data_IF_383048531923
#
_entry.id   IF_383048531923
#
_cell.length_a   1.000
_cell.length_b   1.000
_cell.length_c   1.000
_cell.angle_alpha   90.00
_cell.angle_beta   90.00
_cell.angle_gamma   90.00
#
_symmetry.space_group_name_H-M   'P 1'
#
loop_
_entity.id
_entity.type
_entity.pdbx_description
1 polymer ?
#
# COMPACT_ATOMS: atom_id res chain seq x y z
N UNK A 1 -6.04 -9.53 2.16
CA UNK A 1 -4.31 -9.90 2.13
C UNK A 1 -4.19 -9.90 0.50
N UNK A 2 -5.25 -10.83 -0.67
CA UNK A 2 -4.33 -10.75 -1.97
C UNK A 2 -4.43 -9.29 -2.52
N UNK A 3 -5.36 -8.30 -2.23
CA UNK A 3 -5.44 -7.36 -2.43
C UNK A 3 -4.22 -6.35 -1.95
N UNK A 4 -3.69 -6.45 -1.06
CA UNK A 4 -2.43 -5.83 -0.53
C UNK A 4 -1.37 -6.72 -0.88
N UNK A 5 -1.03 -7.70 -1.47
CA UNK A 5 0.16 -8.75 -2.26
C UNK A 5 -0.11 -8.11 -3.80
N UNK A 6 -1.21 -7.46 -4.24
CA UNK A 6 -1.26 -7.38 -5.71
C UNK A 6 -1.20 -5.46 -5.67
N UNK A 7 -1.15 -5.41 -4.47
CA UNK A 7 -0.65 -3.81 -4.51
C UNK A 7 1.23 -3.53 -3.87
N UNK A 8 1.32 -4.23 -3.13
CA UNK A 8 2.73 -4.47 -3.31
C UNK A 8 3.53 -4.89 -4.26
N UNK A 9 3.13 -6.34 -5.20
CA UNK A 9 3.97 -6.01 -6.24
C UNK A 9 3.30 -5.41 -7.21
N UNK A 10 2.75 -4.32 -7.42
CA UNK A 10 2.14 -3.03 -8.50
C UNK A 10 3.26 -2.09 -8.36
N UNK A 11 3.82 -1.59 -6.93
CA UNK A 11 5.08 -1.07 -6.51
C UNK A 11 6.06 -1.46 -7.09
N UNK A 12 6.33 -2.84 -7.40
CA UNK A 12 7.63 -3.37 -7.87
C UNK A 12 7.49 -2.99 -9.66
N UNK A 13 6.69 -3.84 -9.72
CA UNK A 13 6.38 -3.23 -11.34
C UNK A 13 6.34 -2.15 -12.00
N UNK A 14 5.76 -1.21 -11.38
CA UNK A 14 6.20 0.01 -11.41
C UNK A 14 7.34 0.31 -11.33
N UNK A 15 8.09 0.19 -10.07
CA UNK A 15 9.10 0.67 -9.76
C UNK A 15 9.36 2.08 -9.04
N UNK A 16 8.28 2.09 -8.49
CA UNK A 16 7.88 3.25 -7.38
C UNK A 16 8.93 3.65 -6.46
N UNK A 17 9.53 2.51 -5.67
CA UNK A 17 10.84 3.15 -4.77
C UNK A 17 12.02 3.79 -5.59
N UNK A 18 12.34 3.04 -6.74
CA UNK A 18 13.51 3.65 -7.10
C UNK A 18 13.53 4.77 -7.86
N UNK A 19 12.45 4.80 -8.44
CA UNK A 19 11.70 6.01 -9.02
C UNK A 19 11.94 7.10 -8.73
N UNK A 20 10.62 7.10 -7.08
CA UNK A 20 11.08 7.97 -5.66
C UNK A 20 12.60 7.83 -5.66
N UNK A 21 13.18 7.47 -5.29
CA UNK A 21 14.58 7.84 -4.56
C UNK A 21 15.47 8.56 -5.91
N UNK A 22 15.62 8.20 -7.57
CA UNK A 22 15.76 8.98 -8.71
C UNK A 22 15.25 10.54 -8.61
N UNK A 23 14.21 10.56 -8.13
CA UNK A 23 13.47 11.83 -8.38
C UNK A 23 13.70 12.81 -7.12
N UNK A 24 13.62 12.24 -6.03
CA UNK A 24 14.16 12.48 -5.02
C UNK A 24 15.67 13.39 -5.31
N UNK A 25 16.01 12.68 -5.45
CA UNK A 25 17.42 13.21 -6.01
C UNK A 25 17.74 14.58 -7.09
N UNK A 26 16.68 14.37 -7.78
CA UNK A 26 16.85 14.98 -9.21
C UNK A 26 16.44 16.54 -8.79
N UNK A 27 15.09 16.67 -7.61
CA UNK A 27 14.09 17.63 -7.19
C UNK A 27 15.31 17.97 -6.40
N UNK A 28 16.06 17.51 -5.29
CA UNK A 28 17.21 18.05 -4.55
C UNK A 28 17.99 18.72 -5.49
N UNK A 29 18.66 18.57 -6.40
CA UNK A 29 19.72 19.24 -7.17
C UNK A 29 18.69 20.21 -7.46
N UNK A 30 17.70 20.30 -8.10
CA UNK A 30 16.46 21.75 -8.37
C UNK A 30 16.71 22.60 -7.34
N UNK A 31 15.68 21.98 -6.26
CA UNK A 31 15.59 22.83 -4.68
C UNK A 31 16.82 23.55 -4.52
N UNK A 32 17.94 23.07 -4.86
CA UNK A 32 19.44 23.88 -4.60
C UNK A 32 19.54 24.92 -5.20
N UNK A 33 19.21 24.36 -6.77
CA UNK A 33 19.59 25.90 -7.25
C UNK A 33 18.78 27.13 -7.60
N UNK A 34 17.52 26.87 -7.07
CA UNK A 34 16.70 27.74 -7.37
C UNK A 34 16.41 28.76 -5.68
N UNK A 35 17.59 28.27 -4.84
CA UNK A 35 17.87 28.73 -3.63
C UNK A 35 16.97 28.59 -2.31
N UNK A 36 17.21 28.65 -0.96
CA UNK A 36 16.51 28.51 0.06
C UNK A 36 15.42 27.47 0.50
N UNK A 37 14.83 28.06 1.47
CA UNK A 37 13.72 27.22 2.00
C UNK A 37 12.16 27.24 1.41
N UNK A 38 12.35 27.92 -0.12
CA UNK A 38 11.30 28.10 -0.60
C UNK A 38 10.86 26.85 -1.50
N UNK A 39 12.86 26.07 -1.68
CA UNK A 39 12.91 25.02 -2.79
C UNK A 39 12.39 23.92 -2.03
N UNK A 40 12.93 24.03 -0.74
CA UNK A 40 13.29 22.81 0.09
C UNK A 40 11.43 22.36 0.26
N UNK A 41 10.62 23.30 0.54
CA UNK A 41 9.18 23.30 0.88
C UNK A 41 8.54 22.81 -0.35
N UNK A 42 8.89 23.42 -1.71
CA UNK A 42 8.57 22.92 -2.68
C UNK A 42 8.70 21.51 -3.32
N UNK A 43 10.09 21.20 -2.87
CA UNK A 43 10.26 20.12 -3.19
C UNK A 43 9.15 18.63 -1.86
N UNK A 44 9.46 19.10 -0.69
CA UNK A 44 8.34 18.37 0.11
C UNK A 44 6.75 18.03 -0.14
N UNK A 45 6.46 19.11 -1.15
CA UNK A 45 5.10 18.96 -1.78
C UNK A 45 5.20 17.80 -3.43
N UNK A 46 6.17 18.25 -3.87
CA UNK A 46 6.72 17.44 -4.88
C UNK A 46 6.80 15.68 -4.49
N UNK A 47 6.84 15.57 -3.69
CA UNK A 47 7.18 14.46 -3.25
C UNK A 47 6.04 13.75 -2.15
N UNK A 48 5.33 14.29 -1.33
CA UNK A 48 3.93 13.87 -1.20
C UNK A 48 3.06 13.92 -2.38
N UNK A 49 3.08 14.71 -3.40
CA UNK A 49 1.93 14.38 -4.48
C UNK A 49 2.26 13.08 -5.06
N UNK A 50 3.52 13.07 -5.46
CA UNK A 50 3.51 11.70 -6.31
C UNK A 50 3.75 10.69 -5.49
N UNK A 51 3.95 10.53 -3.84
CA UNK A 51 3.49 9.50 -3.31
C UNK A 51 2.11 9.52 -3.39
N UNK A 52 1.49 9.58 -3.15
CA UNK A 52 0.38 9.59 -3.66
C UNK A 52 -0.35 9.23 -4.89
N UNK A 53 0.52 9.85 -6.14
CA UNK A 53 0.18 9.31 -7.38
C UNK A 53 0.53 7.85 -7.59
N UNK A 54 1.59 7.66 -6.89
CA UNK A 54 2.21 6.00 -6.66
C UNK A 54 1.21 5.04 -6.18
N UNK A 55 0.07 5.43 -4.74
CA UNK A 55 -0.39 4.77 -4.30
C UNK A 55 -1.60 4.64 -5.09
N UNK A 56 -1.97 5.50 -5.67
CA UNK A 56 -3.01 5.79 -6.58
C UNK A 56 -3.11 4.37 -7.97
N UNK A 57 -1.85 4.26 -8.49
CA UNK A 57 -1.26 3.64 -9.48
C UNK A 57 -1.33 2.23 -9.20
N UNK A 58 -0.73 2.06 -7.87
CA UNK A 58 -0.28 0.62 -7.53
C UNK A 58 -2.27 0.20 -6.46
N UNK A 59 -2.75 0.95 -6.35
CA UNK A 59 -4.35 0.39 -6.15
C UNK A 59 -5.28 0.31 -7.58
N UNK A 60 -4.85 0.86 -8.56
CA UNK A 60 -5.43 0.63 -10.24
C UNK A 60 -4.75 -0.58 -10.28
N UNK A 61 -3.83 -1.19 -10.25
CA UNK A 61 -3.29 -2.28 -10.74
C UNK A 61 -3.37 -3.21 -9.86
N UNK A 62 -3.15 -3.07 -8.66
CA UNK A 62 -4.11 -4.57 -7.56
C UNK A 62 -5.48 -5.13 -8.43
N UNK A 63 -6.40 -3.81 -8.21
CA UNK A 63 -7.76 -4.01 -8.98
C UNK A 63 -7.85 -4.52 -9.50
N UNK A 64 -7.20 -4.26 -11.00
CA UNK A 64 -7.04 -5.11 -12.29
C UNK A 64 -6.41 -6.15 -11.81
N UNK A 65 -5.75 -6.67 -11.02
CA UNK A 65 -4.99 -7.93 -10.81
C UNK A 65 -6.22 -8.90 -9.96
N UNK A 66 -6.67 -8.47 -8.84
CA UNK A 66 -8.02 -9.29 -8.27
C UNK A 66 -8.70 -9.17 -9.79
N UNK A 67 -9.52 -8.65 -10.30
CA UNK A 67 -10.03 -8.60 -11.36
C UNK A 67 -9.53 -9.97 -12.51
N UNK A 68 -8.62 -10.34 -12.92
CA UNK A 68 -7.80 -11.18 -13.99
C UNK A 68 -8.35 -12.39 -13.11
N UNK A 69 -8.06 -12.05 -11.68
CA UNK A 69 -8.46 -13.90 -11.16
C UNK A 69 -9.50 -14.28 -10.75
N UNK A 70 -10.44 -13.09 -10.98
CA UNK A 70 -12.29 -13.46 -10.20
C UNK A 70 -12.13 -13.19 -8.50
N UNK A 71 -10.84 -12.50 -8.14
CA UNK A 71 -11.05 -12.22 -7.02
C UNK A 71 -11.36 -11.06 -6.39
N UNK A 72 -12.97 -10.63 -4.77
CA UNK A 72 -13.13 -9.58 -4.50
C UNK A 72 -12.23 -8.26 -4.09
N UNK A 73 -12.47 -7.40 -4.65
CA UNK A 73 -11.77 -6.08 -3.85
C UNK A 73 -12.12 -5.90 -2.34
N UNK A 74 -13.47 -6.31 -2.08
CA UNK A 74 -13.45 -5.61 -0.91
C UNK A 74 -13.23 -6.26 0.36
N UNK A 75 -12.66 -7.30 0.80
CA UNK A 75 -11.13 -7.41 1.57
C UNK A 75 -10.13 -6.26 1.81
N UNK A 76 -9.93 -5.40 0.59
CA UNK A 76 -8.76 -4.67 0.42
C UNK A 76 -9.68 -2.99 0.93
N UNK A 77 -10.77 -3.06 0.52
CA UNK A 77 -11.63 -2.08 1.08
C UNK A 77 -11.64 -1.90 2.70
N UNK A 78 -12.03 -3.53 3.07
CA UNK A 78 -11.83 -3.44 4.56
C UNK A 78 -11.26 -3.35 4.93
N UNK A 79 -9.27 -3.60 4.51
CA UNK A 79 -8.65 -3.64 4.93
C UNK A 79 -8.29 -2.39 5.43
N UNK A 80 -8.31 -0.98 4.33
CA UNK A 80 -8.20 1.00 4.66
C UNK A 80 -8.75 1.03 5.36
N UNK A 81 -10.06 0.71 5.50
CA UNK A 81 -11.28 1.18 6.30
C UNK A 81 -10.82 1.11 8.02
N UNK A 82 -9.95 -0.29 8.43
CA UNK A 82 -9.20 -0.30 9.32
C UNK A 82 -8.12 0.49 10.16
N UNK A 83 -7.04 0.82 9.11
CA UNK A 83 -6.24 1.74 8.69
C UNK A 83 -6.45 3.38 8.91
N UNK A 84 -7.63 3.62 8.86
CA UNK A 84 -8.28 5.23 8.74
C UNK A 84 -8.75 5.27 10.16
N UNK A 85 -9.03 4.51 11.11
CA UNK A 85 -9.19 4.29 12.27
C UNK A 85 -8.61 5.31 13.12
N UNK A 86 -9.02 5.85 14.27
CA UNK A 86 -8.41 6.98 15.23
C UNK A 86 -7.47 5.77 16.10
N UNK A 87 -5.87 6.03 16.13
CA UNK A 87 -5.11 5.80 17.36
C UNK A 87 -5.56 5.45 18.90
N UNK A 88 -6.81 5.74 19.44
CA UNK A 88 -7.21 5.87 20.76
C UNK A 88 -8.19 4.57 21.00
N UNK A 89 -7.83 3.51 20.05
CA UNK A 89 -8.62 1.67 20.43
C UNK A 89 -7.66 1.30 19.92
N UNK A 90 -6.30 1.42 19.83
CA UNK A 90 -4.64 0.34 18.92
C UNK A 90 -4.66 -0.80 20.39
N UNK A 91 -4.87 -2.01 19.67
CA UNK A 91 -4.34 -2.58 20.24
C UNK A 91 -2.96 -3.31 19.68
N UNK A 92 -1.75 -3.86 20.12
CA UNK A 92 -0.55 -4.08 19.65
C UNK A 92 -0.94 -4.77 17.91
N UNK A 93 -1.81 -5.29 17.98
CA UNK A 93 -1.84 -5.43 16.49
C UNK A 93 -2.22 -4.00 15.39
N UNK A 94 -3.02 -3.26 15.77
CA UNK A 94 -3.00 -2.11 14.97
C UNK A 94 -1.60 -1.30 15.08
N UNK A 95 -0.67 -1.80 15.72
CA UNK A 95 0.37 -1.33 16.05
C UNK A 95 1.39 -1.68 14.55
N UNK A 96 1.10 -2.62 14.14
CA UNK A 96 2.29 -3.37 12.67
C UNK A 96 0.41 -2.54 11.70
N UNK A 97 0.30 -1.97 11.79
CA UNK A 97 -0.73 -1.26 10.96
C UNK A 97 -0.64 0.04 10.86
N UNK A 98 0.10 0.60 11.81
CA UNK A 98 0.82 2.16 11.62
C UNK A 98 1.86 1.74 11.15
N UNK A 99 2.39 0.87 10.84
CA UNK A 99 3.73 0.92 10.28
C UNK A 99 3.53 0.78 8.54
N UNK A 100 2.04 0.00 7.99
CA UNK A 100 2.04 -0.23 7.01
C UNK A 100 1.53 1.53 6.51
N UNK A 101 0.91 2.47 7.47
CA UNK A 101 0.18 3.89 6.85
C UNK A 101 1.76 4.77 6.49
N UNK A 102 2.50 4.52 7.58
CA UNK A 102 4.04 5.11 7.08
C UNK A 102 4.55 4.80 5.74
N UNK A 103 4.36 3.57 5.65
CA UNK A 103 4.98 3.62 4.39
C UNK A 103 4.13 3.46 3.01
N UNK A 104 2.85 3.71 2.72
CA UNK A 104 1.55 4.15 2.55
C UNK A 104 0.93 4.99 3.26
N UNK A 105 0.89 5.92 2.67
CA UNK A 105 -0.15 7.21 3.20
C UNK A 105 -0.70 7.61 2.41
N UNK A 106 -2.18 8.21 3.13
CA UNK A 106 -3.13 8.29 2.39
C UNK A 106 -4.05 7.13 2.32
N UNK A 107 -4.56 6.81 3.81
CA UNK A 107 -6.14 6.03 3.52
C UNK A 107 -7.48 6.39 3.11
N UNK A 108 -7.44 7.78 2.80
CA UNK A 108 -9.00 8.52 3.19
C UNK A 108 -9.80 7.70 2.07
N UNK A 109 -9.06 8.66 0.98
CA UNK A 109 -10.19 8.52 -0.14
C UNK A 109 -10.05 6.74 -0.72
N UNK A 110 -8.86 6.35 -0.67
CA UNK A 110 -8.86 5.06 -1.21
C UNK A 110 -9.74 3.79 -0.98
N UNK A 111 -10.04 3.88 0.75
CA UNK A 111 -11.09 2.93 0.73
C UNK A 111 -12.64 3.19 -0.18
N UNK A 112 -12.83 4.26 -0.39
CA UNK A 112 -13.94 4.99 -1.33
C UNK A 112 -14.32 4.07 -2.53
N UNK A 113 -12.92 4.81 -3.05
CA UNK A 113 -12.75 4.17 -4.17
C UNK A 113 -11.86 2.51 -4.67
N UNK A 114 -11.41 1.74 -3.94
CA UNK A 114 -11.94 0.69 -4.19
C UNK A 114 -13.02 -0.32 -3.69
N UNK A 115 -13.86 0.35 -2.70
CA UNK A 115 -15.56 -0.07 -2.42
C UNK A 115 -16.29 -0.07 -4.01
N UNK A 116 -16.08 0.71 -4.61
CA UNK A 116 -16.52 1.49 -5.51
C UNK A 116 -16.15 0.35 -6.86
N UNK A 117 -15.36 -0.01 -7.08
CA UNK A 117 -14.83 -1.09 -7.76
C UNK A 117 -15.29 -2.17 -7.38
N UNK A 118 -15.80 -2.42 -6.47
CA UNK A 118 -16.79 -3.79 -6.26
C UNK A 118 -18.06 -4.22 -7.66
N UNK A 119 -18.23 -5.07 -7.86
CA UNK A 119 -19.21 -5.16 -8.73
C UNK A 119 -19.97 -6.29 -7.83
N UNK A 120 -21.24 -6.10 -7.75
CA UNK A 120 -21.73 -6.78 -7.11
C UNK A 120 -22.46 -7.82 -8.12
N UNK A 121 -22.69 -7.90 -9.03
CA UNK A 121 -23.02 -8.80 -10.16
C UNK A 121 -22.02 -9.91 -10.63
N UNK A 122 -21.24 -10.29 -10.23
CA UNK A 122 -19.77 -11.13 -10.37
C UNK A 122 -19.52 -11.70 -9.49
N UNK A 123 -19.58 -12.76 -9.44
CA UNK A 123 -19.02 -14.28 -8.73
C UNK A 123 -17.64 -14.39 -8.33
N UNK A 124 -17.48 -13.68 -7.10
CA UNK A 124 -15.92 -13.75 -6.86
C UNK A 124 -15.09 -15.22 -6.01
N UNK A 125 -14.00 -15.59 -6.58
CA UNK A 125 -13.33 -16.67 -5.35
C UNK A 125 -12.88 -16.18 -4.94
N UNK A 126 -12.15 -16.77 -3.89
CA UNK A 126 -11.21 -16.96 -3.15
C UNK A 126 -9.43 -16.74 -3.68
N UNK A 127 -8.95 -16.18 -3.51
CA UNK A 127 -7.48 -15.66 -3.76
C UNK A 127 -6.42 -16.81 -3.50
N UNK A 128 -6.69 -17.20 -2.36
CA UNK A 128 -6.29 -18.29 -1.61
C UNK A 128 -7.31 -19.71 -1.25
N UNK A 129 -7.28 -20.94 -1.27
CA UNK A 129 -7.81 -21.65 -0.83
C UNK A 129 -7.26 -21.86 0.74
N UNK A 130 -8.78 -22.55 1.71
CA UNK A 130 -7.96 -22.20 3.21
C UNK A 130 -6.82 -23.24 3.36
N UNK A 131 -6.34 -24.18 2.98
CA UNK A 131 -5.48 -24.91 3.07
C UNK A 131 -3.97 -23.15 2.76
N UNK A 132 -3.99 -23.03 1.99
CA UNK A 132 -3.19 -21.64 0.87
C UNK A 132 -3.01 -20.98 2.46
N UNK A 133 -4.00 -20.31 3.16
CA UNK A 133 -4.19 -19.43 3.71
C UNK A 133 -3.55 -19.67 4.90
N UNK A 134 -3.98 -21.07 5.50
CA UNK A 134 -3.27 -21.44 6.76
C UNK A 134 -1.83 -21.59 6.48
N UNK A 135 -1.44 -22.22 4.99
CA UNK A 135 0.40 -22.28 5.16
C UNK A 135 0.83 -20.78 5.57
N UNK A 136 0.19 -19.87 4.95
CA UNK A 136 0.70 -18.30 4.69
C UNK A 136 0.81 -17.85 6.23
N UNK A 137 -0.21 -18.65 6.97
CA UNK A 137 -0.14 -18.22 8.27
C UNK A 137 1.08 -18.56 9.22
N UNK A 138 1.09 -20.18 8.63
CA UNK A 138 1.90 -20.53 9.32
C UNK A 138 3.66 -20.07 9.24
N UNK A 139 4.02 -19.60 8.24
CA UNK A 139 4.90 -18.93 7.57
C UNK A 139 5.42 -17.71 8.69
N UNK A 140 4.15 -16.72 8.46
CA UNK A 140 4.75 -15.69 9.36
C UNK A 140 4.85 -15.62 10.74
N UNK A 141 3.66 -16.99 11.33
CA UNK A 141 4.34 -17.19 12.92
C UNK A 141 5.53 -17.59 12.80
N UNK A 142 6.46 -18.73 12.49
CA UNK A 142 7.32 -19.55 12.37
C UNK A 142 8.63 -18.05 11.90
N UNK A 143 8.45 -17.05 11.21
CA UNK A 143 9.04 -16.34 10.56
C UNK A 143 9.28 -14.94 11.82
N UNK A 144 8.31 -14.68 12.77
CA UNK A 144 8.43 -14.03 13.73
C UNK A 144 8.96 -14.70 14.98
N UNK A 145 9.19 -16.10 15.28
CA UNK A 145 9.82 -17.09 16.40
C UNK A 145 11.17 -17.10 15.88
N UNK A 146 11.80 -16.71 14.81
CA UNK A 146 12.80 -16.87 14.09
C UNK A 146 13.63 -15.60 14.26
N UNK A 147 13.95 -15.55 15.42
CA UNK A 147 14.71 -14.38 15.29
C UNK A 147 16.65 -14.72 14.15
N UNK A 148 16.34 -14.15 13.24
CA UNK A 148 17.69 -13.72 12.49
C UNK A 148 19.01 -14.54 13.27
N UNK A 149 19.68 -15.28 13.36
CA UNK A 149 20.79 -16.07 13.71
C UNK A 149 21.56 -15.73 12.59
N UNK A 150 21.94 -14.38 12.32
CA UNK A 150 23.19 -13.76 11.45
C UNK A 150 24.21 -12.42 11.75
#
# INVERSE_FOLDING_TARGET
MAGVLAHELAHVEQRHATRGVVRGLGLGLIAQAFGGDIGAITQGFLQLAYGRNAERAADREALAALARIDASPAPLAAFFGRLSKPEDKLDSRLRALLTYVSTHPDPGDRQADIRAAVDTTRRYVPALSATQWQAVRVMCVQSANETWRG
#
